data_IF_678500873411
#
_entry.id   IF_678500873411
#
_cell.length_a   1.000
_cell.length_b   1.000
_cell.length_c   1.000
_cell.angle_alpha   90.00
_cell.angle_beta   90.00
_cell.angle_gamma   90.00
#
_symmetry.space_group_name_H-M   'P 1'
#
loop_
_entity.id
_entity.type
_entity.pdbx_description
1 polymer ?
#
# COMPACT_ATOMS: atom_id res chain seq x y z
N UNK A 1 28.07 -46.00 -7.37
CA UNK A 1 27.74 -44.45 -6.35
C UNK A 1 27.72 -43.60 -7.43
N UNK A 2 26.44 -43.57 -7.99
CA UNK A 2 25.83 -42.38 -9.23
C UNK A 2 26.49 -40.84 -8.72
N UNK A 3 26.92 -39.93 -9.17
CA UNK A 3 27.09 -38.79 -8.81
C UNK A 3 25.77 -38.16 -8.74
N UNK A 4 25.64 -37.11 -7.88
CA UNK A 4 24.07 -36.69 -7.82
C UNK A 4 23.65 -35.91 -9.08
N UNK A 5 22.26 -35.80 -9.22
CA UNK A 5 21.92 -35.23 -10.38
C UNK A 5 22.48 -33.71 -10.53
N UNK A 6 22.95 -33.37 -11.45
CA UNK A 6 22.79 -31.55 -12.10
C UNK A 6 21.73 -30.71 -11.08
N UNK A 7 22.02 -29.53 -10.72
CA UNK A 7 21.06 -28.99 -10.07
C UNK A 7 20.28 -27.47 -11.71
N UNK A 8 20.17 -28.85 -12.57
CA UNK A 8 19.30 -28.57 -13.77
C UNK A 8 17.25 -28.69 -13.32
N UNK A 9 17.32 -27.31 -13.25
CA UNK A 9 15.89 -26.59 -13.21
C UNK A 9 16.05 -25.64 -11.80
N UNK A 10 16.66 -24.81 -11.22
CA UNK A 10 15.96 -23.89 -10.59
C UNK A 10 14.76 -23.25 -11.23
N UNK A 11 13.55 -23.29 -9.97
CA UNK A 11 11.93 -23.33 -9.60
C UNK A 11 11.48 -21.61 -9.97
N UNK A 12 12.96 -20.82 -9.69
CA UNK A 12 12.22 -19.67 -9.79
C UNK A 12 12.10 -18.90 -10.96
N UNK A 13 10.98 -19.15 -11.70
CA UNK A 13 10.43 -18.32 -12.28
C UNK A 13 10.20 -16.72 -11.98
N UNK A 14 10.57 -15.60 -12.89
CA UNK A 14 10.67 -14.52 -12.50
C UNK A 14 9.39 -14.26 -12.26
N UNK A 15 8.43 -14.58 -12.55
CA UNK A 15 6.38 -14.79 -11.86
C UNK A 15 6.72 -14.83 -10.70
N UNK A 16 7.06 -16.02 -10.20
CA UNK A 16 6.96 -16.71 -9.26
C UNK A 16 6.38 -16.18 -7.56
N UNK A 17 6.95 -14.93 -7.18
CA UNK A 17 6.74 -13.76 -6.13
C UNK A 17 5.43 -12.92 -6.43
N UNK A 18 5.19 -12.50 -7.96
CA UNK A 18 3.84 -11.49 -8.22
C UNK A 18 3.01 -12.65 -7.92
N UNK A 19 3.20 -13.23 -8.98
CA UNK A 19 1.72 -14.88 -8.53
C UNK A 19 1.11 -14.86 -7.29
N UNK A 20 2.11 -14.86 -6.19
CA UNK A 20 1.83 -15.14 -5.10
C UNK A 20 1.37 -13.72 -4.33
N UNK A 21 1.98 -12.81 -4.57
CA UNK A 21 1.50 -11.88 -4.30
C UNK A 21 0.01 -11.19 -4.76
N UNK A 22 -0.40 -11.75 -6.01
CA UNK A 22 -1.54 -11.16 -6.58
C UNK A 22 -2.42 -11.74 -5.94
N UNK A 23 -2.07 -13.41 -5.54
CA UNK A 23 -2.69 -14.53 -5.16
C UNK A 23 -3.06 -13.71 -3.54
N UNK A 24 -2.38 -13.77 -2.66
CA UNK A 24 -2.88 -13.31 -1.54
C UNK A 24 -3.59 -11.91 -1.39
N UNK A 25 -3.50 -11.21 -2.44
CA UNK A 25 -4.00 -9.61 -2.71
C UNK A 25 -5.29 -10.36 -2.87
N UNK A 26 -5.90 -11.19 -4.01
CA UNK A 26 -7.16 -11.40 -3.98
C UNK A 26 -8.14 -12.15 -3.19
N UNK A 27 -7.42 -12.91 -2.25
CA UNK A 27 -7.53 -13.69 -0.92
C UNK A 27 -8.24 -12.62 -0.42
N UNK A 28 -7.45 -11.79 0.43
CA UNK A 28 -7.46 -10.23 0.68
C UNK A 28 -8.86 -9.38 1.07
N UNK A 29 -8.73 -9.24 -0.66
CA UNK A 29 -9.74 -8.64 -1.15
C UNK A 29 -11.32 -9.03 -1.47
N UNK A 30 -11.19 -10.77 -1.97
CA UNK A 30 -12.33 -11.36 -1.77
C UNK A 30 -13.03 -11.41 -0.23
N UNK A 31 -11.98 -11.32 0.86
CA UNK A 31 -12.37 -11.52 2.24
C UNK A 31 -12.80 -10.10 2.93
N UNK A 32 -12.45 -9.04 2.07
CA UNK A 32 -13.16 -7.61 2.65
C UNK A 32 -14.61 -7.67 1.69
N UNK A 33 -14.91 -8.42 0.72
CA UNK A 33 -15.86 -8.06 0.12
C UNK A 33 -17.07 -9.63 0.80
N UNK A 34 -16.56 -10.34 1.56
CA UNK A 34 -17.63 -11.74 1.59
C UNK A 34 -17.48 -11.19 3.41
N UNK A 35 -16.76 -10.64 4.17
CA UNK A 35 -17.11 -10.53 5.38
C UNK A 35 -18.17 -10.02 5.87
N UNK A 36 -18.45 -8.75 5.31
CA UNK A 36 -20.03 -7.75 5.24
C UNK A 36 -20.98 -8.40 4.84
N UNK A 37 -21.04 -9.10 3.70
CA UNK A 37 -22.07 -10.23 3.61
C UNK A 37 -22.43 -11.09 4.26
N UNK A 38 -21.35 -11.79 4.68
CA UNK A 38 -21.53 -13.39 5.84
C UNK A 38 -22.21 -12.47 7.05
N UNK A 39 -21.45 -11.17 7.77
CA UNK A 39 -22.42 -10.59 8.98
C UNK A 39 -23.31 -10.32 8.77
N UNK A 40 -23.91 -9.20 7.72
CA UNK A 40 -24.96 -8.91 7.64
C UNK A 40 -26.21 -9.86 7.25
N UNK A 41 -25.94 -11.33 6.91
CA UNK A 41 -26.34 -12.48 6.59
C UNK A 41 -27.17 -13.19 8.06
N UNK A 42 -25.85 -13.51 8.87
CA UNK A 42 -25.50 -13.81 10.46
C UNK A 42 -26.46 -12.89 11.13
N UNK A 43 -26.46 -11.51 11.02
CA UNK A 43 -27.59 -11.21 11.88
C UNK A 43 -28.64 -10.96 11.44
N UNK A 44 -29.26 -11.28 10.44
CA UNK A 44 -30.33 -11.48 10.18
C UNK A 44 -30.93 -12.59 10.41
N UNK A 45 -30.32 -13.49 11.08
CA UNK A 45 -30.63 -14.89 11.53
C UNK A 45 -30.36 -15.16 13.24
N UNK A 46 -29.79 -14.79 13.20
CA UNK A 46 -29.11 -14.63 14.88
C UNK A 46 -28.98 -13.48 15.71
N UNK A 47 -29.55 -13.40 16.54
CA UNK A 47 -29.49 -12.36 17.64
C UNK A 47 -27.92 -11.10 17.67
N UNK A 48 -27.98 -10.04 17.71
CA UNK A 48 -26.70 -8.95 17.54
C UNK A 48 -25.34 -9.68 18.68
N UNK A 49 -26.33 -9.73 19.84
CA UNK A 49 -25.23 -10.27 20.88
C UNK A 49 -24.47 -11.53 20.60
N UNK A 50 -25.18 -13.06 20.38
CA UNK A 50 -24.08 -13.90 19.62
C UNK A 50 -23.86 -13.51 18.48
N UNK A 51 -23.86 -12.75 17.82
CA UNK A 51 -23.44 -13.05 16.41
C UNK A 51 -21.40 -11.92 17.10
N UNK A 52 -21.48 -11.02 17.53
CA UNK A 52 -20.98 -10.01 18.29
C UNK A 52 -19.64 -11.25 19.49
N UNK A 53 -20.34 -11.90 20.04
CA UNK A 53 -19.69 -12.72 20.81
C UNK A 53 -18.74 -14.04 20.31
N UNK A 54 -19.81 -14.48 18.97
CA UNK A 54 -18.85 -15.62 17.50
C UNK A 54 -17.51 -15.10 17.59
N UNK A 55 -18.04 -13.97 16.48
CA UNK A 55 -16.66 -12.57 16.08
C UNK A 55 -15.30 -12.83 17.23
N UNK A 56 -15.80 -12.58 18.42
CA UNK A 56 -14.97 -12.07 19.23
C UNK A 56 -14.16 -13.35 19.71
N UNK A 57 -14.70 -14.54 19.54
CA UNK A 57 -14.12 -15.59 19.95
C UNK A 57 -13.20 -15.98 18.71
N UNK A 58 -13.72 -15.88 17.15
CA UNK A 58 -12.99 -16.32 16.02
C UNK A 58 -11.74 -15.39 15.91
N UNK A 59 -12.05 -14.71 16.09
CA UNK A 59 -10.84 -13.46 16.46
C UNK A 59 -9.34 -13.75 16.95
N UNK A 60 -10.01 -14.32 18.67
CA UNK A 60 -9.04 -14.79 19.59
C UNK A 60 -8.49 -16.28 19.28
N UNK A 61 -9.49 -16.69 18.57
CA UNK A 61 -8.64 -18.24 17.74
C UNK A 61 -7.97 -18.06 16.26
N UNK A 62 -8.06 -16.87 15.32
CA UNK A 62 -7.23 -16.45 14.58
C UNK A 62 -5.24 -16.22 14.72
N UNK A 63 -5.77 -15.07 16.36
CA UNK A 63 -4.35 -15.37 16.42
C UNK A 63 -3.90 -16.35 16.63
N UNK A 64 -3.77 -17.51 17.64
CA UNK A 64 -3.57 -18.59 18.03
C UNK A 64 -3.20 -19.83 16.39
N UNK A 65 -3.67 -19.94 15.07
CA UNK A 65 -3.37 -20.27 14.01
C UNK A 65 -2.36 -19.46 13.70
N UNK A 66 -2.26 -17.99 13.21
CA UNK A 66 -1.43 -17.14 13.10
C UNK A 66 0.22 -17.89 13.38
N UNK A 67 0.32 -17.41 14.69
CA UNK A 67 1.51 -18.01 15.46
C UNK A 67 2.06 -19.29 15.14
N UNK A 68 1.42 -19.89 15.13
CA UNK A 68 1.05 -21.76 14.58
C UNK A 68 2.05 -21.66 13.28
N UNK A 69 1.29 -20.70 12.07
CA UNK A 69 1.70 -20.70 10.57
C UNK A 69 2.89 -20.37 10.88
N UNK A 70 3.18 -19.02 12.00
CA UNK A 70 4.52 -18.72 11.85
C UNK A 70 6.18 -19.28 12.26
N UNK A 71 5.66 -20.07 13.37
CA UNK A 71 6.18 -20.61 13.83
C UNK A 71 6.65 -22.12 13.43
N UNK A 72 6.09 -22.58 12.18
CA UNK A 72 5.74 -24.04 11.03
C UNK A 72 7.06 -23.22 10.07
N UNK A 73 6.60 -22.23 10.00
CA UNK A 73 7.39 -21.50 8.93
C UNK A 73 8.71 -20.97 9.04
N UNK A 74 8.62 -20.34 10.41
CA UNK A 74 10.05 -20.12 10.59
C UNK A 74 11.08 -21.58 10.89
N UNK A 75 10.25 -22.76 11.36
CA UNK A 75 11.20 -23.72 11.34
C UNK A 75 11.44 -24.50 10.48
N UNK A 76 10.67 -24.60 9.34
CA UNK A 76 11.12 -25.03 8.11
C UNK A 76 12.03 -24.40 7.38
N UNK A 77 12.29 -23.28 7.50
CA UNK A 77 13.28 -22.33 6.88
C UNK A 77 14.31 -21.89 7.31
N UNK A 78 15.78 -22.55 7.67
CA UNK A 78 16.76 -22.47 8.10
C UNK A 78 17.15 -20.97 7.47
N UNK A 79 17.08 -20.35 6.21
CA UNK A 79 17.84 -19.23 5.71
C UNK A 79 17.02 -17.94 6.46
N UNK A 80 15.41 -18.14 7.21
CA UNK A 80 15.10 -16.70 8.06
C UNK A 80 15.51 -16.73 9.43
N UNK A 81 16.87 -17.75 9.35
CA UNK A 81 17.01 -17.88 10.98
C UNK A 81 19.05 -17.44 10.61
N UNK A 82 18.97 -17.09 9.68
CA UNK A 82 20.43 -16.22 9.19
C UNK A 82 20.26 -14.90 9.65
N UNK A 83 21.35 -14.13 10.42
CA UNK A 83 20.87 -12.48 10.28
C UNK A 83 21.38 -12.03 9.23
N UNK A 84 20.25 -11.03 9.03
CA UNK A 84 20.89 -10.01 7.67
C UNK A 84 22.02 -9.43 7.48
N UNK A 85 22.92 -9.92 6.32
CA UNK A 85 24.25 -9.43 6.10
C UNK A 85 24.89 -7.96 6.21
N UNK A 86 23.43 -7.01 6.30
CA UNK A 86 23.26 -5.75 6.01
C UNK A 86 24.06 -4.83 7.37
N UNK A 87 23.69 -6.16 8.33
CA UNK A 87 24.59 -5.22 9.87
C UNK A 87 25.97 -5.36 10.13
N UNK A 88 26.58 -6.76 9.05
CA UNK A 88 28.24 -6.79 9.46
C UNK A 88 29.00 -5.62 8.85
N UNK A 89 27.95 -5.35 7.32
CA UNK A 89 28.57 -4.19 6.74
C UNK A 89 29.09 -2.49 7.30
N UNK A 90 27.81 -2.62 7.98
CA UNK A 90 27.33 -1.32 9.23
C UNK A 90 28.51 -1.35 10.24
N UNK A 91 28.10 -2.59 11.14
CA UNK A 91 29.37 -2.91 11.70
C UNK A 91 30.91 -3.29 11.45
N UNK A 92 31.21 -3.56 10.47
CA UNK A 92 32.98 -3.16 10.05
C UNK A 92 33.12 -1.87 9.83
N UNK A 93 32.29 -0.79 8.97
CA UNK A 93 32.44 0.28 9.16
C UNK A 93 32.50 0.92 9.69
N UNK A 94 31.78 1.34 11.28
CA UNK A 94 31.91 1.19 12.15
C UNK A 94 32.94 0.82 12.83
N UNK A 95 33.23 -0.30 13.05
CA UNK A 95 34.86 -1.00 13.46
C UNK A 95 36.19 -0.51 12.68
N UNK A 96 35.55 0.08 11.43
CA UNK A 96 37.08 0.66 10.56
C UNK A 96 37.16 1.77 10.73
N UNK A 97 36.43 2.88 11.16
CA UNK A 97 36.18 4.46 11.35
C UNK A 97 36.68 4.17 13.21
N UNK A 98 36.60 3.38 14.13
CA UNK A 98 36.85 3.30 15.34
C UNK A 98 37.77 2.89 15.78
N UNK A 99 38.64 3.60 15.76
CA UNK A 99 39.99 4.09 16.92
C UNK A 99 39.91 2.47 17.50
N UNK A 100 41.13 1.58 17.82
CA UNK A 100 40.90 0.58 18.73
C UNK A 100 40.89 0.99 19.98
N UNK A 101 39.81 1.09 20.74
CA UNK A 101 39.37 0.92 22.03
C UNK A 101 39.82 -0.20 22.45
N UNK A 102 41.15 -0.60 22.67
CA UNK A 102 41.22 -1.26 23.83
C UNK A 102 40.55 -1.83 25.13
N UNK A 103 39.79 -2.89 25.24
CA UNK A 103 39.32 -2.71 26.24
C UNK A 103 40.25 -2.83 27.70
N UNK A 104 41.11 -1.99 28.28
CA UNK A 104 41.03 -1.67 29.67
C UNK A 104 40.08 -2.48 30.31
N UNK A 105 41.00 -3.14 30.97
CA UNK A 105 39.76 -4.43 31.96
C UNK A 105 39.74 -3.89 33.33
N UNK A 106 38.97 -2.46 33.33
CA UNK A 106 39.52 -1.88 35.08
C UNK A 106 38.47 -2.80 35.68
N UNK A 107 38.72 -3.80 36.67
CA UNK A 107 38.08 -4.28 37.65
C UNK A 107 37.93 -2.57 38.61
N UNK A 108 36.83 -2.38 39.29
CA UNK A 108 36.64 -1.07 40.03
C UNK A 108 37.00 -1.98 41.28
N UNK A 109 37.98 -1.94 42.16
CA UNK A 109 38.45 -2.40 43.49
C UNK A 109 37.49 -1.30 44.62
N UNK A 110 37.23 -1.77 45.37
CA UNK A 110 35.86 -1.28 46.24
C UNK A 110 36.25 -0.10 47.02
N UNK A 111 35.44 1.17 46.44
CA UNK A 111 35.71 2.36 47.26
C UNK A 111 34.67 2.42 48.58
N UNK A 112 35.20 2.96 49.55
CA UNK A 112 34.32 2.93 51.00
C UNK A 112 33.35 4.55 50.99
N UNK A 113 31.98 3.74 50.67
CA UNK A 113 31.05 5.33 50.77
C UNK A 113 29.62 5.29 49.86
N UNK A 114 29.50 3.84 49.32
CA UNK A 114 28.03 3.63 48.67
C UNK A 114 27.05 3.87 49.85
N UNK A 115 26.09 4.73 49.27
CA UNK A 115 24.62 4.91 49.94
C UNK A 115 23.96 3.65 49.51
N UNK A 116 23.84 2.83 50.19
CA UNK A 116 22.74 1.54 49.76
C UNK A 116 21.45 1.89 48.89
N UNK A 117 21.58 2.14 47.54
CA UNK A 117 20.21 2.78 47.01
C UNK A 117 19.65 0.82 46.95
N UNK A 118 18.02 1.00 47.21
CA UNK A 118 17.71 -0.51 47.33
C UNK A 118 18.08 -1.30 45.85
N UNK A 119 18.36 -2.67 45.68
CA UNK A 119 18.29 -3.51 44.79
C UNK A 119 17.48 -3.12 43.76
N UNK A 120 16.10 -3.00 43.98
CA UNK A 120 15.10 -2.99 42.67
C UNK A 120 15.04 -1.53 42.20
N UNK A 121 15.65 -0.57 42.86
CA UNK A 121 15.90 0.51 42.15
C UNK A 121 17.30 0.66 41.29
N UNK A 122 18.35 -0.26 41.47
CA UNK A 122 19.60 -0.36 40.94
C UNK A 122 19.13 -1.31 39.61
N UNK A 123 18.15 -1.98 39.59
CA UNK A 123 17.86 -3.04 38.73
C UNK A 123 16.98 -2.03 37.73
N UNK A 124 16.16 -1.48 38.18
CA UNK A 124 15.48 -0.60 36.97
C UNK A 124 16.26 0.71 36.82
N UNK A 125 16.99 1.03 37.33
CA UNK A 125 17.76 2.42 37.10
C UNK A 125 18.90 1.13 35.77
N UNK A 126 19.17 0.23 35.73
CA UNK A 126 19.83 -0.94 34.80
C UNK A 126 19.18 -0.83 33.58
N UNK A 127 17.47 -1.96 33.28
CA UNK A 127 16.82 -1.80 33.01
C UNK A 127 16.55 -0.89 31.59
N UNK A 128 16.59 0.70 32.64
CA UNK A 128 15.95 1.89 31.95
C UNK A 128 16.95 2.48 31.22
N UNK A 129 18.43 2.20 31.60
CA UNK A 129 19.62 2.59 31.06
C UNK A 129 19.80 1.49 29.44
N UNK A 130 19.66 0.74 29.94
CA UNK A 130 19.66 -0.67 28.65
C UNK A 130 18.76 -0.50 27.76
N UNK A 131 17.17 0.04 28.10
CA UNK A 131 16.08 0.34 26.95
C UNK A 131 16.33 1.56 26.31
N UNK A 132 17.18 2.33 26.87
CA UNK A 132 16.71 4.17 26.50
C UNK A 132 18.72 3.93 25.49
N UNK A 133 19.49 3.16 25.76
CA UNK A 133 20.77 2.39 24.71
C UNK A 133 20.14 1.87 23.40
N UNK A 134 18.63 1.08 23.49
CA UNK A 134 18.32 0.14 22.65
C UNK A 134 17.26 0.47 21.58
N UNK A 135 16.61 2.07 22.46
CA UNK A 135 15.49 2.82 21.79
C UNK A 135 16.88 3.78 20.88
N UNK A 136 17.76 4.05 21.43
CA UNK A 136 18.98 4.77 20.75
C UNK A 136 19.49 4.96 19.67
N UNK A 137 19.93 2.81 19.46
CA UNK A 137 20.51 2.00 18.61
C UNK A 137 19.41 2.37 17.47
N UNK A 138 17.98 2.03 18.09
CA UNK A 138 16.78 1.67 17.10
C UNK A 138 16.30 2.63 16.27
N UNK A 139 16.95 4.39 16.98
CA UNK A 139 16.46 5.48 16.35
C UNK A 139 17.22 5.59 15.35
N UNK A 140 18.42 5.49 15.19
CA UNK A 140 19.97 4.77 14.40
C UNK A 140 19.55 4.22 13.04
N UNK A 141 19.13 3.40 12.80
CA UNK A 141 18.81 2.15 12.57
C UNK A 141 17.90 2.85 11.65
N UNK A 142 16.82 3.08 12.05
CA UNK A 142 15.44 3.93 11.71
C UNK A 142 15.75 5.40 10.50
N UNK A 143 16.72 5.97 10.96
CA UNK A 143 17.64 6.94 10.11
C UNK A 143 18.09 6.18 8.60
N UNK A 144 18.80 5.23 8.92
CA UNK A 144 19.13 5.02 7.92
C UNK A 144 18.30 4.08 7.19
N UNK A 145 17.75 3.46 6.96
CA UNK A 145 16.26 2.99 6.82
C UNK A 145 15.73 4.10 5.93
N UNK A 146 15.66 5.23 6.53
CA UNK A 146 14.76 6.27 6.04
C UNK A 146 15.92 6.84 4.67
N UNK A 147 17.20 6.67 5.30
CA UNK A 147 18.51 7.35 4.02
C UNK A 147 18.42 6.19 2.65
N UNK A 148 18.13 5.24 3.35
CA UNK A 148 18.06 4.19 2.32
C UNK A 148 15.75 3.76 1.85
N UNK A 149 15.30 4.60 1.82
CA UNK A 149 13.77 5.24 1.29
C UNK A 149 14.21 5.86 0.13
N UNK A 150 14.58 6.99 0.50
CA UNK A 150 15.11 8.42 -0.50
C UNK A 150 16.25 8.57 -0.99
N UNK A 151 16.57 7.24 -1.17
CA UNK A 151 17.83 6.77 -2.11
C UNK A 151 17.35 6.08 -3.13
N UNK A 152 16.15 5.63 -3.28
CA UNK A 152 15.66 4.28 -4.26
C UNK A 152 14.65 5.44 -5.05
N UNK A 153 15.01 4.84 -6.43
CA UNK A 153 14.17 5.40 -7.36
C UNK A 153 12.88 5.44 -7.65
N UNK A 154 12.44 4.69 -6.18
CA UNK A 154 11.05 4.05 -6.08
C UNK A 154 10.12 4.87 -5.19
N UNK A 155 11.09 5.76 -4.31
CA UNK A 155 10.38 6.57 -3.14
C UNK A 155 9.44 7.84 -3.68
N UNK A 156 9.30 8.50 -4.92
CA UNK A 156 8.50 9.19 -5.32
C UNK A 156 6.47 8.48 -5.46
N UNK A 157 6.69 7.03 -6.23
CA UNK A 157 5.55 6.19 -6.24
C UNK A 157 5.08 6.00 -4.90
N UNK A 158 5.74 5.82 -3.84
CA UNK A 158 5.47 4.94 -2.57
C UNK A 158 5.26 6.75 -1.36
N UNK A 159 6.01 7.58 -1.85
CA UNK A 159 5.45 8.87 -1.09
C UNK A 159 4.00 9.22 -1.86
N UNK A 160 3.67 9.17 -3.25
CA UNK A 160 2.31 9.81 -3.08
C UNK A 160 1.68 8.45 -2.90
N UNK A 161 1.42 7.02 -3.20
CA UNK A 161 1.06 6.43 -2.48
C UNK A 161 0.03 6.41 -0.98
N UNK A 162 1.27 7.00 -0.16
CA UNK A 162 1.01 7.65 1.27
C UNK A 162 0.19 8.77 1.10
N UNK A 163 0.00 10.17 0.17
CA UNK A 163 -0.46 10.83 0.53
C UNK A 163 -2.05 10.58 0.05
N UNK A 164 -2.50 9.72 -0.91
CA UNK A 164 -3.43 8.81 -0.60
C UNK A 164 -4.51 8.89 0.44
N UNK A 165 -3.89 8.06 1.05
CA UNK A 165 -4.12 7.95 2.68
C UNK A 165 -4.52 9.07 3.37
N UNK A 166 -4.22 10.29 3.75
CA UNK A 166 -4.34 11.20 3.83
C UNK A 166 -6.21 11.54 3.47
N UNK A 167 -6.70 10.91 2.62
CA UNK A 167 -7.78 11.62 1.96
C UNK A 167 -9.39 10.81 2.57
N UNK A 168 -9.76 11.76 2.55
CA UNK A 168 -11.47 10.98 3.68
C UNK A 168 -12.09 10.47 2.39
N UNK A 169 -12.15 11.19 1.12
CA UNK A 169 -12.91 10.47 -0.01
C UNK A 169 -12.75 9.20 -0.54
N UNK A 170 -13.40 8.34 0.03
CA UNK A 170 -13.17 7.17 0.36
C UNK A 170 -14.15 6.54 1.57
N UNK A 171 -14.40 5.37 1.22
CA UNK A 171 -15.86 4.57 2.09
C UNK A 171 -15.09 5.00 3.39
N UNK A 172 -14.09 5.70 4.16
CA UNK A 172 -13.72 5.32 5.09
C UNK A 172 -14.80 5.73 6.31
N UNK A 173 -14.52 5.62 7.53
CA UNK A 173 -15.50 5.69 8.68
C UNK A 173 -15.87 7.29 8.49
N UNK A 174 -15.55 8.17 8.59
CA UNK A 174 -15.30 9.81 8.27
C UNK A 174 -16.51 9.75 7.50
N UNK A 175 -16.32 9.44 6.03
CA UNK A 175 -17.23 10.05 5.07
C UNK A 175 -18.27 8.98 5.12
N UNK A 176 -18.77 8.09 5.92
CA UNK A 176 -19.45 7.05 6.27
C UNK A 176 -20.85 7.55 7.25
N UNK A 177 -20.33 8.55 8.10
CA UNK A 177 -20.56 8.97 9.65
C UNK A 177 -21.15 10.22 8.89
N UNK A 178 -20.44 11.24 8.15
CA UNK A 178 -20.73 11.97 7.04
C UNK A 178 -22.24 12.19 6.44
N UNK A 179 -22.30 10.86 5.76
CA UNK A 179 -23.15 10.47 4.98
C UNK A 179 -24.71 9.88 5.76
N UNK A 180 -24.21 9.19 7.04
CA UNK A 180 -25.14 8.87 7.86
C UNK A 180 -25.75 10.27 8.55
N UNK A 181 -25.37 11.44 8.89
CA UNK A 181 -25.51 12.74 9.04
C UNK A 181 -26.32 13.30 8.14
N UNK A 182 -25.57 13.01 6.83
CA UNK A 182 -26.72 14.04 6.15
C UNK A 182 -28.08 13.49 5.51
N UNK A 183 -28.35 12.21 6.30
CA UNK A 183 -29.83 11.51 6.10
C UNK A 183 -29.31 10.46 5.21
N UNK A 184 -28.59 10.33 4.60
CA UNK A 184 -28.73 8.85 3.60
C UNK A 184 -28.64 7.57 4.08
N UNK A 185 -29.30 6.39 4.27
CA UNK A 185 -29.52 5.18 4.63
C UNK A 185 -28.65 4.62 4.73
N UNK A 186 -28.48 3.93 5.96
CA UNK A 186 -27.44 2.67 5.93
C UNK A 186 -27.34 1.52 4.50
N UNK A 187 -28.91 1.12 4.57
CA UNK A 187 -28.82 0.06 3.50
C UNK A 187 -28.24 0.59 2.11
N UNK A 188 -28.16 1.99 2.14
CA UNK A 188 -27.32 2.53 0.85
C UNK A 188 -26.16 2.85 0.53
N UNK A 189 -25.89 3.35 1.83
CA UNK A 189 -24.56 3.48 1.93
C UNK A 189 -23.58 1.86 1.85
N UNK A 190 -24.07 1.18 2.69
CA UNK A 190 -23.89 -0.27 2.53
C UNK A 190 -23.78 -1.12 0.80
N UNK A 191 -24.71 -0.88 0.35
CA UNK A 191 -24.93 -1.17 -1.06
C UNK A 191 -23.56 -0.43 -2.10
N UNK A 192 -23.36 0.71 -1.83
CA UNK A 192 -22.30 1.36 -2.60
C UNK A 192 -21.19 1.24 -1.96
N UNK A 193 -20.94 0.88 -0.94
CA UNK A 193 -19.49 -0.03 -0.47
C UNK A 193 -19.13 -1.48 -0.81
N UNK A 194 -20.53 -1.94 -0.87
CA UNK A 194 -20.75 -3.48 -1.80
C UNK A 194 -19.69 -3.29 -3.31
N UNK A 195 -20.53 -2.52 -3.75
CA UNK A 195 -20.12 -2.00 -5.28
C UNK A 195 -18.57 -1.54 -5.46
N UNK A 196 -17.84 -0.51 -4.27
CA UNK A 196 -16.57 -0.22 -4.22
C UNK A 196 -15.86 -1.73 -3.98
N UNK A 197 -16.12 -2.31 -3.46
CA UNK A 197 -15.34 -3.82 -3.26
C UNK A 197 -15.35 -4.63 -4.36
N UNK A 198 -16.14 -4.64 -4.94
CA UNK A 198 -16.20 -4.76 -6.35
C UNK A 198 -15.27 -4.35 -7.44
N UNK A 199 -15.21 -3.13 -7.35
CA UNK A 199 -14.02 -2.28 -8.08
C UNK A 199 -12.50 -2.70 -7.65
N UNK A 200 -12.85 -2.88 -6.05
CA UNK A 200 -11.35 -2.87 -5.40
C UNK A 200 -11.08 -4.19 -6.54
N UNK A 201 -11.85 -5.71 -6.67
CA UNK A 201 -11.69 -7.15 -6.61
C UNK A 201 -11.71 -6.94 -8.26
N UNK A 202 -11.90 -6.27 -9.36
CA UNK A 202 -12.08 -6.14 -10.11
C UNK A 202 -10.89 -4.88 -10.84
N UNK A 203 -9.76 -4.31 -10.28
CA UNK A 203 -8.62 -4.06 -10.28
C UNK A 203 -7.16 -5.24 -10.34
N UNK A 204 -7.67 -6.07 -9.33
CA UNK A 204 -6.68 -7.59 -9.63
C UNK A 204 -6.72 -8.28 -11.47
N UNK A 205 -7.77 -8.00 -11.88
CA UNK A 205 -7.81 -8.99 -12.88
C UNK A 205 -7.50 -7.93 -14.18
N UNK A 206 -7.93 -6.43 -13.84
CA UNK A 206 -7.83 -5.27 -14.46
C UNK A 206 -6.11 -4.88 -14.47
N UNK A 207 -5.25 -4.98 -13.49
CA UNK A 207 -3.94 -4.73 -13.56
C UNK A 207 -3.02 -5.45 -14.70
N UNK A 208 -3.43 -6.49 -14.67
CA UNK A 208 -2.20 -7.74 -15.38
C UNK A 208 -2.60 -7.27 -17.05
N UNK A 209 -4.12 -7.01 -17.30
CA UNK A 209 -4.53 -6.65 -18.75
C UNK A 209 -4.14 -5.36 -19.10
N UNK A 210 -3.95 -4.60 -18.12
CA UNK A 210 -3.20 -3.10 -18.24
C UNK A 210 -1.98 -2.93 -18.26
N UNK A 211 -1.70 -3.85 -17.79
CA UNK A 211 0.38 -3.84 -18.15
C UNK A 211 0.56 -4.30 -19.44
N UNK A 212 0.02 -5.23 -20.05
CA UNK A 212 0.12 -5.68 -21.41
C UNK A 212 -0.39 -4.88 -22.35
N UNK A 213 -1.43 -4.06 -22.45
CA UNK A 213 -2.04 -3.09 -23.03
C UNK A 213 -1.02 -1.63 -23.21
N UNK A 214 -0.38 -1.50 -22.32
CA UNK A 214 0.19 -0.03 -22.28
C UNK A 214 1.81 -0.36 -22.68
N UNK A 215 2.19 -1.79 -22.35
CA UNK A 215 4.00 -2.20 -22.96
C UNK A 215 3.42 -2.49 -24.40
N UNK A 216 2.60 -3.09 -25.29
CA UNK A 216 2.82 -3.45 -26.49
C UNK A 216 2.57 -1.41 -27.24
N UNK A 217 2.32 -0.42 -27.03
CA UNK A 217 2.04 0.26 -27.31
C UNK A 217 3.39 1.21 -27.70
N UNK A 218 4.66 0.56 -26.60
CA UNK A 218 5.70 1.59 -27.35
C UNK A 218 6.65 0.21 -28.05
N UNK A 219 6.82 -0.81 -28.44
CA UNK A 219 6.72 -1.73 -29.39
C UNK A 219 6.46 -1.47 -30.78
N UNK A 220 5.46 -0.41 -30.81
CA UNK A 220 4.85 -0.24 -32.74
C UNK A 220 5.87 0.96 -32.49
N UNK A 221 5.73 2.50 -31.35
CA UNK A 221 6.67 3.64 -31.86
C UNK A 221 8.37 3.12 -32.37
N UNK A 222 8.83 2.15 -31.79
CA UNK A 222 10.30 2.17 -32.12
C UNK A 222 10.60 1.27 -33.00
N UNK A 223 9.24 0.41 -33.85
CA UNK A 223 9.21 0.20 -35.50
C UNK A 223 9.66 1.31 -36.79
N UNK A 224 9.50 2.04 -36.34
CA UNK A 224 9.10 3.19 -37.43
C UNK A 224 10.30 4.26 -37.84
N UNK A 225 11.43 3.29 -37.43
CA UNK A 225 12.94 4.45 -38.34
C UNK A 225 14.08 3.13 -38.95
N UNK A 226 13.64 2.26 -39.92
CA UNK A 226 14.21 1.98 -40.78
C UNK A 226 13.93 1.11 -41.89
N UNK A 227 13.00 1.47 -43.26
CA UNK A 227 12.55 1.39 -44.09
C UNK A 227 13.38 2.03 -45.31
N UNK A 228 15.10 1.25 -45.41
CA UNK A 228 15.66 1.61 -46.50
C UNK A 228 15.29 -0.03 -47.61
N UNK A 229 14.89 0.08 -48.16
CA UNK A 229 14.05 -0.41 -49.52
C UNK A 229 15.80 -1.13 -50.14
N UNK A 230 16.46 -2.65 -50.41
CA UNK A 230 16.54 -3.37 -51.65
C UNK A 230 16.59 -4.51 -50.89
N UNK A 231 15.96 -5.99 -51.60
CA UNK A 231 16.04 -6.18 -52.86
C UNK A 231 15.60 -7.92 -52.68
N UNK A 232 15.04 -8.68 -53.59
CA UNK A 232 15.37 -9.80 -53.93
C UNK A 232 15.34 -11.19 -52.92
N UNK A 233 14.89 -12.30 -53.09
CA UNK A 233 14.46 -13.47 -52.58
C UNK A 233 16.13 -14.34 -52.59
N UNK A 234 16.15 -15.36 -51.11
CA UNK A 234 16.48 -16.16 -51.34
C UNK A 234 16.05 -17.18 -49.85
N UNK A 235 15.87 -18.26 -49.85
CA UNK A 235 15.52 -19.41 -48.74
C UNK A 235 17.08 -19.36 -48.10
N UNK A 236 17.37 -19.66 -47.33
CA UNK A 236 18.92 -19.74 -46.39
C UNK A 236 18.89 -20.27 -45.19
N UNK A 237 19.18 -21.33 -45.02
CA UNK A 237 19.48 -21.51 -43.41
C UNK A 237 19.16 -21.21 -42.53
N UNK A 238 18.37 -22.06 -41.38
CA UNK A 238 18.30 -21.72 -40.23
C UNK A 238 19.81 -22.06 -39.27
N UNK A 239 20.23 -20.72 -39.25
CA UNK A 239 21.75 -21.12 -38.92
C UNK A 239 21.05 -21.02 -36.85
N UNK A 240 21.66 -21.77 -36.09
CA UNK A 240 21.41 -21.80 -34.87
C UNK A 240 21.77 -20.38 -34.18
N UNK A 241 20.09 -20.27 -32.97
CA UNK A 241 20.15 -19.00 -32.72
C UNK A 241 21.03 -18.69 -31.40
N UNK A 242 22.17 -18.50 -31.63
CA UNK A 242 23.37 -18.71 -30.06
C UNK A 242 22.15 -18.16 -29.05
N UNK A 243 22.27 -18.40 -27.51
CA UNK A 243 22.12 -18.28 -26.49
C UNK A 243 21.81 -16.54 -25.90
N UNK A 244 22.58 -15.81 -26.59
CA UNK A 244 22.78 -14.83 -26.32
C UNK A 244 20.94 -13.71 -26.55
N UNK A 245 20.70 -14.20 -27.84
CA UNK A 245 19.23 -13.77 -28.03
C UNK A 245 18.45 -13.88 -27.57
N UNK A 246 18.32 -15.02 -26.69
CA UNK A 246 17.33 -15.54 -25.38
C UNK A 246 17.37 -14.31 -24.17
N UNK A 247 18.31 -14.09 -23.88
CA UNK A 247 18.45 -13.26 -22.71
C UNK A 247 18.39 -11.55 -23.30
N UNK A 248 18.51 -11.55 -24.28
CA UNK A 248 18.36 -9.91 -25.02
C UNK A 248 16.37 -9.70 -25.03
N UNK A 249 16.00 -10.69 -25.58
CA UNK A 249 14.50 -11.19 -25.91
C UNK A 249 13.71 -10.93 -24.77
N UNK A 250 14.30 -11.53 -23.49
CA UNK A 250 14.34 -11.29 -21.84
C UNK A 250 14.06 -10.42 -21.10
N UNK A 251 14.97 -9.54 -21.44
CA UNK A 251 15.65 -8.05 -20.87
C UNK A 251 14.55 -7.02 -21.33
N UNK A 252 14.43 -7.41 -22.94
CA UNK A 252 13.65 -6.12 -23.46
C UNK A 252 12.31 -6.50 -22.74
N UNK A 253 11.68 -7.66 -22.87
CA UNK A 253 10.42 -7.90 -22.25
C UNK A 253 10.28 -7.44 -20.86
N UNK A 254 10.96 -7.83 -20.26
CA UNK A 254 11.22 -6.87 -18.40
C UNK A 254 11.16 -5.60 -18.62
N UNK A 255 11.93 -5.09 -19.35
CA UNK A 255 11.83 -3.60 -19.43
C UNK A 255 10.29 -3.35 -20.28
N UNK A 256 10.21 -3.64 -20.65
CA UNK A 256 8.78 -2.83 -21.45
C UNK A 256 7.68 -3.45 -20.52
N UNK A 257 7.52 -3.86 -19.29
CA UNK A 257 6.72 -4.97 -18.00
C UNK A 257 6.79 -3.63 -17.44
N UNK A 258 8.06 -3.07 -17.10
CA UNK A 258 8.22 -2.08 -16.26
C UNK A 258 7.62 -0.86 -16.45
N UNK A 259 8.09 -0.53 -17.99
CA UNK A 259 7.33 0.85 -18.30
C UNK A 259 5.58 0.72 -18.61
N UNK A 260 5.12 -0.65 -18.89
CA UNK A 260 3.75 -0.72 -19.46
C UNK A 260 3.05 -0.71 -17.77
N UNK A 261 4.11 -0.66 -16.43
CA UNK A 261 3.34 -0.71 -15.12
C UNK A 261 3.51 0.67 -14.54
N UNK A 262 4.28 1.64 -14.61
CA UNK A 262 4.90 3.04 -14.78
C UNK A 262 3.55 4.21 -15.22
N UNK A 263 3.29 3.14 -16.79
CA UNK A 263 2.34 4.19 -17.29
C UNK A 263 0.98 3.78 -16.93
N UNK A 264 0.53 2.47 -16.73
CA UNK A 264 -0.40 1.85 -15.87
C UNK A 264 -0.95 3.06 -14.44
N UNK A 265 0.04 3.25 -14.14
CA UNK A 265 0.39 3.79 -12.23
C UNK A 265 -0.18 5.32 -12.60
N UNK A 266 0.21 5.79 -13.72
CA UNK A 266 -0.29 7.41 -14.55
C UNK A 266 -1.26 7.61 -14.55
N UNK A 267 -2.31 6.37 -15.18
CA UNK A 267 -3.42 6.21 -15.78
C UNK A 267 -4.54 6.44 -14.35
N UNK A 268 -3.61 5.41 -13.73
CA UNK A 268 -4.76 5.08 -12.57
C UNK A 268 -4.78 6.34 -11.76
N UNK A 269 -3.85 6.82 -11.55
CA UNK A 269 -3.31 8.23 -10.26
C UNK A 269 -4.10 9.80 -11.16
N UNK A 270 -3.85 9.84 -12.29
CA UNK A 270 -5.19 10.68 -12.75
C UNK A 270 -6.24 10.00 -12.86
N UNK A 271 -6.55 8.84 -12.76
CA UNK A 271 -8.17 8.72 -13.34
C UNK A 271 -9.02 8.76 -11.64
N UNK A 272 -8.23 8.51 -10.42
CA UNK A 272 -8.50 8.78 -9.46
C UNK A 272 -8.66 9.96 -9.30
N UNK A 273 -7.98 11.33 -9.12
CA UNK A 273 -8.37 12.93 -9.42
C UNK A 273 -9.38 13.29 -10.16
N UNK A 274 -9.58 12.86 -11.82
CA UNK A 274 -10.46 13.04 -12.36
C UNK A 274 -11.34 12.51 -12.02
N UNK A 275 -11.92 11.41 -11.27
CA UNK A 275 -13.15 10.76 -10.91
C UNK A 275 -13.29 11.61 -9.37
N UNK A 276 -12.58 12.17 -8.69
CA UNK A 276 -13.17 12.85 -7.72
C UNK A 276 -13.22 14.17 -7.78
N UNK A 277 -13.63 14.41 -9.14
CA UNK A 277 -13.90 16.12 -9.77
C UNK A 277 -15.53 16.01 -9.23
N UNK A 278 -16.26 15.01 -9.91
CA UNK A 278 -17.36 14.99 -9.88
C UNK A 278 -18.08 14.32 -7.77
N UNK A 279 -17.27 14.02 -7.07
CA UNK A 279 -17.38 13.66 -5.75
C UNK A 279 -17.52 14.61 -5.17
N UNK A 280 -16.38 15.90 -5.33
CA UNK A 280 -16.50 16.79 -4.69
C UNK A 280 -17.73 17.99 -5.07
N UNK A 281 -17.71 18.18 -6.24
CA UNK A 281 -19.02 18.43 -6.64
C UNK A 281 -20.10 18.53 -5.80
N UNK A 282 -20.60 17.19 -5.87
CA UNK A 282 -21.72 16.71 -5.82
C UNK A 282 -22.32 17.07 -4.08
N UNK A 283 -20.82 16.00 -3.42
CA UNK A 283 -20.79 16.73 -1.91
C UNK A 283 -21.17 18.09 -1.60
N UNK A 284 -20.28 19.07 -2.19
CA UNK A 284 -20.51 20.55 -2.38
C UNK A 284 -22.01 21.05 -2.32
N UNK A 285 -22.99 20.38 -3.56
CA UNK A 285 -23.96 20.45 -3.44
C UNK A 285 -25.07 20.20 -2.80
N UNK A 286 -24.52 18.66 -2.23
CA UNK A 286 -25.36 18.23 -1.14
C UNK A 286 -25.63 19.06 0.31
N UNK A 287 -23.98 19.43 0.64
CA UNK A 287 -24.26 20.70 1.94
C UNK A 287 -24.79 21.74 1.64
N UNK A 288 -24.86 22.65 0.40
CA UNK A 288 -25.53 23.90 -0.13
C UNK A 288 -27.12 23.44 0.65
N UNK A 289 -27.74 22.12 -0.35
CA UNK A 289 -29.11 22.15 -0.08
C UNK A 289 -29.32 21.81 1.35
N UNK A 290 -28.68 20.49 2.18
CA UNK A 290 -28.61 20.56 3.71
C UNK A 290 -28.98 22.54 4.48
N UNK A 291 -27.98 23.51 4.06
CA UNK A 291 -27.77 24.75 4.77
C UNK A 291 -29.41 25.47 4.05
N UNK A 292 -29.36 25.10 2.98
CA UNK A 292 -30.39 26.17 2.36
C UNK A 292 -32.33 25.76 3.11
N UNK A 293 -32.28 24.08 3.84
CA UNK A 293 -33.35 23.90 4.31
C UNK A 293 -33.88 24.27 5.55
N UNK A 294 -34.79 25.54 5.94
CA UNK A 294 -35.25 25.83 7.10
C UNK A 294 -35.65 25.08 7.99
N UNK A 295 -36.18 24.84 9.07
CA UNK A 295 -37.01 23.89 9.71
C UNK A 295 -38.05 24.20 9.30
N UNK A 296 -39.05 22.78 9.04
CA UNK A 296 -40.29 22.78 8.55
C UNK A 296 -41.21 22.87 9.74
N UNK A 297 -42.21 24.04 9.97
CA UNK A 297 -43.64 23.92 10.23
C UNK A 297 -44.23 22.74 10.65
N UNK A 298 -44.27 21.67 11.74
CA UNK A 298 -45.00 20.92 12.38
C UNK A 298 -45.91 19.92 11.45
N UNK A 299 -45.67 18.75 11.27
CA UNK A 299 -46.36 18.01 10.80
C UNK A 299 -45.75 16.52 9.60
N UNK A 300 -44.68 16.72 8.71
CA UNK A 300 -44.07 15.81 7.80
C UNK A 300 -42.90 15.18 8.39
N UNK A 301 -43.08 14.38 9.49
CA UNK A 301 -42.40 13.22 9.77
C UNK A 301 -42.26 12.10 9.13
N UNK A 302 -41.80 12.39 7.72
CA UNK A 302 -40.88 11.28 7.27
C UNK A 302 -40.24 11.34 6.12
N UNK A 303 -38.47 11.36 6.47
CA UNK A 303 -37.58 11.02 5.97
C UNK A 303 -37.76 10.95 4.32
N UNK A 304 -37.42 12.13 3.82
CA UNK A 304 -37.21 12.14 1.90
C UNK A 304 -35.73 12.03 1.95
N UNK A 305 -35.34 10.68 1.60
CA UNK A 305 -33.86 9.84 1.53
C UNK A 305 -33.59 11.72 0.46
N UNK A 306 -32.14 11.77 1.00
CA UNK A 306 -31.40 12.70 -0.25
C UNK A 306 -31.25 12.25 -1.72
N UNK A 307 -31.48 10.76 -1.39
CA UNK A 307 -31.42 10.38 -3.10
C UNK A 307 -32.78 10.88 -3.73
N UNK A 308 -34.08 10.80 -3.13
CA UNK A 308 -35.10 11.09 -4.21
C UNK A 308 -35.12 12.50 -4.33
N UNK A 309 -34.74 13.45 -3.42
CA UNK A 309 -34.45 15.36 -3.28
C UNK A 309 -33.49 15.41 -4.49
N UNK A 310 -32.21 14.89 -4.50
CA UNK A 310 -31.11 15.08 -5.18
C UNK A 310 -30.36 13.60 -5.44
N UNK A 311 -31.59 12.90 -6.88
CA UNK A 311 -30.81 12.11 -7.45
C UNK A 311 -29.75 11.51 -8.38
N UNK A 312 -29.34 12.99 -8.96
CA UNK A 312 -28.18 12.87 -9.68
C UNK A 312 -27.11 13.01 -8.71
N UNK A 313 -27.34 14.12 -7.82
CA UNK A 313 -25.99 14.40 -7.02
C UNK A 313 -25.40 13.20 -6.09
N UNK A 314 -26.34 12.18 -5.59
CA UNK A 314 -26.14 10.92 -5.12
C UNK A 314 -25.89 9.98 -5.87
N UNK A 315 -26.39 9.72 -6.79
CA UNK A 315 -25.54 9.05 -8.21
C UNK A 315 -24.37 9.26 -8.35
N UNK A 316 -24.16 10.33 -9.14
CA UNK A 316 -22.44 11.01 -9.20
C UNK A 316 -21.74 10.79 -7.94
N UNK A 317 -22.38 10.69 -6.89
CA UNK A 317 -21.11 10.88 -5.49
C UNK A 317 -20.83 9.44 -5.58
N UNK A 318 -21.73 8.29 -5.51
CA UNK A 318 -21.26 7.07 -4.93
C UNK A 318 -20.65 5.96 -6.44
N UNK A 319 -21.05 6.37 -7.44
CA UNK A 319 -20.68 6.09 -9.07
C UNK A 319 -19.57 6.71 -9.17
N UNK A 320 -19.03 7.60 -8.79
CA UNK A 320 -17.42 7.97 -9.35
C UNK A 320 -16.97 7.81 -8.06
N UNK A 321 -17.36 7.69 -7.01
CA UNK A 321 -16.63 7.45 -5.75
C UNK A 321 -16.25 5.62 -5.58
N UNK A 322 -17.30 4.75 -6.25
CA UNK A 322 -16.86 4.04 -6.69
C UNK A 322 -15.90 3.29 -7.98
N UNK A 323 -16.34 3.89 -8.71
CA UNK A 323 -14.92 4.13 -9.73
C UNK A 323 -13.33 4.49 -9.50
N UNK A 324 -13.82 5.96 -8.29
CA UNK A 324 -12.43 6.11 -7.91
C UNK A 324 -11.54 4.77 -7.07
N UNK A 325 -12.04 4.09 -6.14
CA UNK A 325 -11.45 2.67 -5.95
C UNK A 325 -10.73 1.78 -6.81
N UNK A 326 -11.45 1.63 -7.99
CA UNK A 326 -10.58 0.66 -9.13
C UNK A 326 -9.45 1.90 -8.74
N UNK A 327 -8.89 2.98 -9.42
CA UNK A 327 -8.30 3.56 -9.95
C UNK A 327 -7.44 3.25 -8.09
N UNK A 328 -7.83 3.76 -7.66
CA UNK A 328 -6.57 4.06 -6.40
C UNK A 328 -6.30 2.15 -5.92
N UNK A 329 -6.84 1.55 -6.22
CA UNK A 329 -6.39 -0.16 -6.19
C UNK A 329 -5.18 -0.29 -6.92
N UNK A 330 -5.21 -0.44 -8.38
CA UNK A 330 -4.60 -0.29 -9.25
C UNK A 330 -3.61 0.29 -9.28
N UNK A 331 -3.60 1.84 -8.69
CA UNK A 331 -1.93 2.67 -8.05
C UNK A 331 -1.78 1.88 -7.12
N UNK A 332 -2.01 1.47 -5.74
CA UNK A 332 -1.43 0.67 -5.22
C UNK A 332 -0.36 -0.91 -5.17
N UNK A 333 -1.34 -1.41 -6.53
CA UNK A 333 -0.88 -2.83 -6.96
C UNK A 333 0.48 -2.31 -7.88
N UNK A 334 0.27 -1.43 -8.89
CA UNK A 334 1.53 -0.89 -9.52
C UNK A 334 2.47 -0.07 -8.58
N UNK A 335 2.81 -0.02 -7.57
CA UNK A 335 3.47 0.86 -6.52
C UNK A 335 3.97 -0.53 -6.06
N UNK A 336 3.35 -1.38 -5.66
CA UNK A 336 4.10 -2.80 -4.83
C UNK A 336 4.80 -3.30 -5.96
N UNK A 337 4.17 -3.22 -7.42
CA UNK A 337 4.67 -3.85 -8.01
C UNK A 337 6.42 -3.17 -8.59
N UNK A 338 6.46 -2.40 -8.42
CA UNK A 338 7.36 -0.95 -8.97
C UNK A 338 8.66 -1.48 -7.60
N UNK A 339 7.79 -1.73 -6.26
CA UNK A 339 8.89 -1.90 -4.95
C UNK A 339 9.53 -2.81 -5.48
N UNK A 340 8.85 -3.71 -5.75
CA UNK A 340 8.92 -5.29 -5.34
C UNK A 340 10.11 -5.55 -6.78
N UNK A 341 10.06 -5.06 -8.14
CA UNK A 341 10.87 -5.11 -9.36
C UNK A 341 12.69 -4.01 -9.13
N UNK A 342 12.06 -2.81 -8.37
CA UNK A 342 13.09 -1.24 -8.38
C UNK A 342 13.97 -1.78 -7.61
N UNK A 343 13.30 -2.05 -6.39
CA UNK A 343 14.54 -1.99 -5.01
C UNK A 343 14.97 -3.53 -4.52
N UNK A 344 16.49 -3.27 -4.29
CA UNK A 344 17.24 -4.89 -4.54
C UNK A 344 16.87 -5.59 -3.09
N UNK A 345 16.99 -7.10 -3.28
CA UNK A 345 16.35 -7.70 -2.08
C UNK A 345 16.60 -7.73 -0.57
N UNK A 346 18.01 -7.40 -0.62
CA UNK A 346 18.43 -7.37 0.60
C UNK A 346 17.89 -5.59 1.43
N UNK A 347 17.22 -5.02 0.52
CA UNK A 347 16.56 -3.86 1.02
C UNK A 347 14.88 -3.74 1.39
N UNK A 348 14.41 -3.98 0.58
CA UNK A 348 13.12 -4.33 0.64
C UNK A 348 12.12 -4.66 1.39
N UNK A 349 12.79 -5.12 2.33
CA UNK A 349 12.12 -5.20 3.99
C UNK A 349 12.40 -3.61 4.51
N UNK A 350 13.32 -3.52 4.84
CA UNK A 350 13.52 -1.97 5.29
C UNK A 350 12.72 -0.82 4.38
N UNK A 351 12.59 -1.39 3.00
CA UNK A 351 12.07 -0.06 2.83
C UNK A 351 10.36 0.09 2.37
N UNK A 352 9.93 -1.60 2.51
CA UNK A 352 8.64 -2.09 3.16
C UNK A 352 8.38 -1.49 4.63
N UNK A 353 9.16 -1.55 5.30
CA UNK A 353 8.67 -0.90 6.94
C UNK A 353 8.68 0.62 6.56
N UNK A 354 9.68 1.03 6.34
CA UNK A 354 9.55 2.63 6.14
C UNK A 354 8.43 3.10 5.27
N UNK A 355 7.73 2.57 4.32
CA UNK A 355 7.12 2.72 3.78
C UNK A 355 5.85 3.08 4.90
N UNK A 356 5.85 2.07 4.74
CA UNK A 356 4.88 1.54 5.78
C UNK A 356 4.46 2.94 6.92
N UNK A 357 5.51 2.95 7.57
CA UNK A 357 5.69 4.41 8.89
C UNK A 357 5.13 5.48 7.95
N UNK A 358 5.67 5.67 6.64
CA UNK A 358 5.38 6.89 6.14
C UNK A 358 3.48 6.85 6.39
N UNK A 359 3.27 6.05 5.59
CA UNK A 359 1.53 5.71 5.46
C UNK A 359 0.98 6.03 6.41
N UNK A 360 1.48 5.17 7.49
CA UNK A 360 0.72 5.46 8.99
C UNK A 360 0.79 6.99 9.49
N UNK A 361 2.01 7.92 9.47
CA UNK A 361 2.45 8.80 9.59
C UNK A 361 1.10 9.86 8.81
N UNK A 362 1.21 9.45 7.53
CA UNK A 362 -0.14 10.11 6.79
C UNK A 362 -1.38 9.91 7.09
N UNK A 363 -1.56 8.74 7.28
CA UNK A 363 -2.74 8.98 7.69
C UNK A 363 -3.12 9.07 9.04
N UNK A 364 -2.31 9.63 10.23
CA UNK A 364 -2.72 10.30 10.98
C UNK A 364 -3.00 11.87 10.95
N UNK A 365 -2.35 12.07 9.83
CA UNK A 365 -2.95 13.40 9.47
C UNK A 365 -4.53 13.44 9.15
N UNK A 366 -4.90 12.50 8.50
CA UNK A 366 -6.32 11.86 8.48
C UNK A 366 -7.33 12.03 9.41
N UNK A 367 -7.03 11.58 10.23
CA UNK A 367 -7.79 11.17 11.93
C UNK A 367 -7.47 12.19 12.21
N UNK A 368 -6.36 12.98 12.68
CA UNK A 368 -6.38 14.61 13.29
C UNK A 368 -7.27 15.58 12.36
N UNK A 369 -7.32 15.50 11.31
CA UNK A 369 -8.24 16.27 10.77
C UNK A 369 -9.68 16.32 10.78
N UNK A 370 -9.80 15.08 10.85
CA UNK A 370 -11.46 14.32 11.18
C UNK A 370 -11.35 15.00 12.84
N UNK A 371 -10.83 15.14 13.15
CA UNK A 371 -10.89 15.54 14.90
C UNK A 371 -11.20 17.11 14.55
N UNK A 372 -10.38 17.83 13.99
CA UNK A 372 -10.58 19.14 13.90
C UNK A 372 -11.77 19.60 13.13
N UNK A 373 -11.75 19.12 11.98
CA UNK A 373 -13.31 19.56 11.50
C UNK A 373 -14.44 18.43 11.81
N UNK A 374 -14.72 18.14 12.78
CA UNK A 374 -15.59 17.66 13.59
C UNK A 374 -17.14 17.53 13.43
N UNK A 375 -16.95 19.08 12.82
CA UNK A 375 -18.46 19.99 12.69
C UNK A 375 -19.01 19.20 11.19
N UNK A 376 -20.14 19.01 10.96
CA UNK A 376 -21.01 18.34 9.74
C UNK A 376 -20.52 19.28 8.42
N UNK A 377 -20.66 20.57 8.60
CA UNK A 377 -20.93 21.34 8.14
C UNK A 377 -19.42 22.13 7.36
N UNK A 378 -18.45 21.48 8.08
CA UNK A 378 -17.09 21.63 7.78
C UNK A 378 -16.15 20.43 6.90
N UNK A 379 -17.25 19.11 6.85
CA UNK A 379 -16.82 18.47 5.74
C UNK A 379 -16.43 18.99 4.52
N UNK A 380 -16.44 19.78 3.78
CA UNK A 380 -16.57 20.17 2.62
C UNK A 380 -14.94 20.76 2.43
N UNK A 381 -14.31 21.42 3.26
CA UNK A 381 -13.16 21.40 3.40
C UNK A 381 -12.05 20.59 3.51
N UNK A 382 -12.56 19.30 4.40
CA UNK A 382 -11.94 18.01 4.63
C UNK A 382 -11.74 17.23 2.89
N UNK A 383 -13.10 17.20 2.65
CA UNK A 383 -12.94 17.17 1.04
C UNK A 383 -12.37 17.32 0.39
N UNK A 384 -12.30 18.99 0.40
CA UNK A 384 -11.58 19.81 -0.70
C UNK A 384 -9.98 19.49 -0.47
N UNK A 385 -9.69 18.98 0.82
CA UNK A 385 -8.23 19.43 1.01
C UNK A 385 -7.42 18.19 0.73
N UNK A 386 -8.40 16.55 0.70
CA UNK A 386 -8.33 15.20 0.28
C UNK A 386 -8.09 15.48 -1.33
N UNK A 387 -9.08 16.31 -2.28
CA UNK A 387 -8.88 16.09 -3.57
C UNK A 387 -7.53 17.20 -3.91
N UNK A 388 -7.26 18.32 -3.11
CA UNK A 388 -5.91 18.79 -3.45
C UNK A 388 -4.29 17.84 -2.86
N UNK A 389 -4.78 17.08 -2.04
CA UNK A 389 -3.70 16.13 -1.48
C UNK A 389 -3.38 14.86 -2.71
N UNK A 390 -4.78 14.43 -3.27
CA UNK A 390 -4.83 13.44 -4.74
C UNK A 390 -4.36 14.35 -5.53
N UNK A 391 -4.38 15.48 -6.11
CA UNK A 391 -4.40 16.13 -6.90
C UNK A 391 -2.33 16.55 -6.91
N UNK A 392 -2.14 16.84 -5.87
CA UNK A 392 -0.76 16.88 -5.86
C UNK A 392 0.46 15.72 -6.04
N UNK A 393 -0.30 14.67 -5.29
CA UNK A 393 -0.15 13.24 -5.52
C UNK A 393 -0.14 13.01 -6.87
N UNK A 394 -1.11 12.90 -7.87
CA UNK A 394 -1.24 12.69 -9.19
C UNK A 394 0.15 13.71 -9.78
N UNK A 395 0.55 14.87 -9.85
CA UNK A 395 1.23 15.85 -10.20
C UNK A 395 2.60 14.97 -10.08
N UNK A 396 3.26 14.59 -8.63
CA UNK A 396 4.16 14.34 -7.96
C UNK A 396 4.78 12.60 -9.02
N UNK A 397 3.95 12.56 -9.40
CA UNK A 397 3.90 10.65 -9.37
C UNK A 397 4.05 11.14 -11.10
N UNK A 398 3.17 11.80 -11.81
CA UNK A 398 3.00 12.30 -13.49
C UNK A 398 4.87 12.80 -13.78
N UNK A 399 4.87 13.93 -12.60
CA UNK A 399 6.47 14.41 -12.67
C UNK A 399 7.76 13.37 -13.01
N UNK A 400 7.55 12.45 -12.32
CA UNK A 400 8.55 11.42 -11.62
C UNK A 400 8.35 10.38 -12.86
N UNK A 401 7.45 9.86 -13.79
CA UNK A 401 6.93 9.08 -14.70
C UNK A 401 7.70 9.85 -16.03
N UNK A 402 7.31 11.01 -16.19
CA UNK A 402 8.47 11.57 -17.12
C UNK A 402 10.06 11.98 -17.09
N UNK A 403 10.22 12.04 -15.93
CA UNK A 403 11.55 12.12 -15.16
C UNK A 403 12.47 11.10 -15.66
N UNK A 404 11.67 9.59 -15.84
CA UNK A 404 11.77 8.10 -15.73
C UNK A 404 11.97 7.96 -17.74
N UNK A 405 11.20 8.41 -18.11
CA UNK A 405 10.94 8.21 -19.68
C UNK A 405 11.96 8.79 -20.40
N UNK A 406 12.63 9.74 -19.86
CA UNK A 406 13.52 11.33 -20.82
C UNK A 406 14.47 10.71 -20.67
N UNK A 407 15.23 10.08 -19.58
CA UNK A 407 16.56 8.82 -19.71
C UNK A 407 16.21 7.23 -20.10
#
# INVERSE_FOLDING_TARGET
MEPPPSLEESPWSPFGLTRLNAGMKRIDLLCKLLAPLAISTLMSRIAPVKVAIGVAIMSSLSWGIEFWCIQNVWAQNCRLREPKECDNDLRRLLTRNGTEETIVNDNPGPTPGETRVPANVRKLWLWLQERLEDVKTSSLNHTEGLKSYFASDVWIPSIAMAILHASVLSYSSTLIVYLLNAGFSLNLITLARGMGSLFEISSTFIFPFGISALSETTTASSGETGHTRVGESQPLLEVDREPEGRDKEKSQAVQNTGVGVMRLGQWSICGLFLNLIPVVLALWHLELSLQASTPPNSGDTKSIYPLKRHPFATLALFSFLSFSLLCRWIYNLTTQQLTQTRVPTPQRASFGGTEMSIVSSVSLVHWISAVVWHAQSDFKWLALGSFIAVGGSAWMYSAWVRGQMRH
#
